data_IF_482907413147
#
_entry.id   IF_482907413147
#
_cell.length_a   1.000
_cell.length_b   1.000
_cell.length_c   1.000
_cell.angle_alpha   90.00
_cell.angle_beta   90.00
_cell.angle_gamma   90.00
#
_symmetry.space_group_name_H-M   'P 1'
#
loop_
_entity.id
_entity.type
_entity.pdbx_description
1 polymer ?
#
# COMPACT_ATOMS: atom_id res chain seq x y z
N UNK A 1 -14.96 -1.05 -8.43
CA UNK A 1 -13.78 -0.23 -8.96
C UNK A 1 -12.89 -1.45 -9.05
N UNK A 2 -12.41 -2.59 -10.04
CA UNK A 2 -11.11 -3.60 -9.35
C UNK A 2 -9.69 -3.22 -9.56
N UNK A 3 -8.73 -3.23 -8.55
CA UNK A 3 -7.50 -2.87 -9.20
C UNK A 3 -7.12 -3.61 -10.13
N UNK A 4 -6.17 -2.43 -11.20
CA UNK A 4 -5.79 -2.94 -12.47
C UNK A 4 -4.31 -3.41 -12.03
N UNK A 5 -4.17 -4.83 -12.09
CA UNK A 5 -3.06 -5.55 -12.72
C UNK A 5 -3.01 -6.58 -11.75
N UNK A 6 -2.54 -7.67 -11.65
CA UNK A 6 -2.09 -9.09 -10.99
C UNK A 6 -1.09 -8.90 -10.78
N UNK A 7 -0.01 -7.86 -10.24
CA UNK A 7 0.80 -8.09 -10.39
C UNK A 7 1.45 -8.99 -9.10
N UNK A 8 1.56 -10.49 -8.98
CA UNK A 8 1.71 -11.32 -8.12
C UNK A 8 3.50 -10.99 -7.82
N UNK A 9 3.34 -10.14 -6.49
CA UNK A 9 4.55 -10.00 -6.02
C UNK A 9 5.14 -11.39 -4.84
N UNK A 10 6.35 -11.52 -4.91
CA UNK A 10 7.02 -12.55 -3.80
C UNK A 10 7.77 -11.55 -2.81
N UNK A 11 7.81 -12.47 -2.10
CA UNK A 11 9.12 -11.33 -0.82
C UNK A 11 9.29 -12.41 -0.12
N UNK A 12 10.27 -12.46 0.86
CA UNK A 12 11.24 -13.67 2.00
C UNK A 12 11.14 -12.97 2.74
N UNK A 13 10.42 -13.54 4.49
CA UNK A 13 10.26 -13.10 5.48
C UNK A 13 10.55 -14.43 6.46
N UNK A 14 11.58 -14.07 7.30
CA UNK A 14 11.92 -15.19 8.64
C UNK A 14 12.03 -16.46 7.65
N UNK A 15 12.51 -17.04 6.51
CA UNK A 15 12.54 -18.28 5.56
C UNK A 15 11.68 -18.69 5.28
N UNK A 16 10.23 -18.02 5.11
CA UNK A 16 9.21 -18.18 4.42
C UNK A 16 8.85 -17.44 3.21
N UNK A 17 8.67 -17.93 2.08
CA UNK A 17 8.59 -17.30 0.79
C UNK A 17 6.49 -17.05 1.15
N UNK A 18 6.26 -15.48 0.73
CA UNK A 18 5.03 -15.45 1.06
C UNK A 18 4.94 -14.77 -0.78
N UNK A 19 3.78 -15.00 -1.40
CA UNK A 19 3.26 -15.09 -2.66
C UNK A 19 1.88 -13.99 -2.67
N UNK A 20 1.88 -12.55 -3.25
CA UNK A 20 0.81 -12.37 -2.79
C UNK A 20 0.66 -11.14 -3.71
N UNK A 21 -0.38 -10.52 -4.35
CA UNK A 21 -1.03 -9.82 -5.31
C UNK A 21 -0.69 -8.58 -4.96
N UNK A 22 0.13 -7.73 -5.57
CA UNK A 22 0.89 -6.26 -4.99
C UNK A 22 -0.66 -5.48 -5.41
N UNK A 23 -1.00 -5.00 -4.39
CA UNK A 23 -1.86 -3.69 -4.39
C UNK A 23 -1.54 -2.47 -4.39
N UNK A 24 -1.18 -1.39 -5.42
CA UNK A 24 -1.17 -0.08 -5.21
C UNK A 24 -2.29 0.61 -5.06
N UNK A 25 -1.87 1.47 -4.25
CA UNK A 25 -2.80 2.37 -4.06
C UNK A 25 -1.90 3.79 -4.00
N UNK A 26 -2.49 5.10 -4.48
CA UNK A 26 -1.97 5.86 -4.85
C UNK A 26 -3.52 7.36 -4.18
N UNK A 27 -2.16 7.89 -2.99
CA UNK A 27 -3.69 8.60 -2.18
C UNK A 27 -2.84 9.94 -2.29
N UNK A 28 -3.36 11.11 -2.78
CA UNK A 28 -3.38 12.18 -2.53
C UNK A 28 -3.27 13.08 -1.67
N UNK A 29 -1.96 13.20 -1.21
CA UNK A 29 -2.17 14.30 -0.05
C UNK A 29 -0.44 14.93 -0.04
N UNK A 30 -0.28 16.18 0.74
CA UNK A 30 0.65 16.55 1.34
C UNK A 30 1.81 15.93 1.96
N UNK A 31 2.82 15.57 1.72
CA UNK A 31 3.94 14.69 2.52
C UNK A 31 4.76 14.98 3.60
N UNK A 32 3.52 15.26 4.18
CA UNK A 32 3.83 15.91 5.61
C UNK A 32 3.77 14.83 6.51
N UNK A 33 4.29 15.24 7.78
CA UNK A 33 3.90 14.17 9.48
C UNK A 33 2.78 12.85 9.86
N UNK A 34 1.71 14.29 9.57
CA UNK A 34 0.39 14.30 10.26
C UNK A 34 -0.11 13.12 9.35
N UNK A 35 -0.19 12.98 7.82
CA UNK A 35 -0.32 12.50 6.05
C UNK A 35 0.13 11.22 6.65
N UNK A 36 1.67 11.35 6.91
CA UNK A 36 2.53 9.62 6.78
C UNK A 36 1.45 8.97 8.25
N UNK A 37 1.47 9.37 9.19
CA UNK A 37 0.81 8.75 10.70
C UNK A 37 -0.71 8.06 10.00
N UNK A 38 -1.00 9.10 9.28
CA UNK A 38 -2.91 8.84 9.01
C UNK A 38 -2.25 7.49 8.13
N UNK A 39 -1.25 7.65 7.10
CA UNK A 39 -1.42 6.87 6.29
C UNK A 39 -0.72 5.34 6.84
N UNK A 40 0.04 5.01 7.81
CA UNK A 40 0.37 3.93 8.49
C UNK A 40 -0.69 3.15 8.75
N UNK A 41 -1.92 3.92 9.93
CA UNK A 41 -3.25 3.13 10.75
C UNK A 41 -4.27 3.25 9.44
N UNK A 42 -4.64 3.46 8.25
CA UNK A 42 -5.02 3.41 6.74
C UNK A 42 -4.46 2.15 6.49
N UNK A 43 -3.38 1.67 5.88
CA UNK A 43 -2.96 0.91 5.62
C UNK A 43 -2.96 -0.25 5.84
N UNK A 44 -3.16 -0.61 7.65
CA UNK A 44 -3.23 -1.54 8.65
C UNK A 44 -4.89 -1.89 8.48
N UNK A 45 -5.75 -0.91 8.85
CA UNK A 45 -7.31 -1.37 8.26
C UNK A 45 -7.23 -1.87 6.83
N UNK A 46 -6.28 -1.97 6.07
CA UNK A 46 -6.93 -2.17 4.70
C UNK A 46 -6.06 -3.90 4.31
N UNK A 47 -5.29 -4.18 4.94
CA UNK A 47 -4.58 -5.41 5.57
C UNK A 47 -5.94 -6.77 4.85
N UNK A 48 -6.57 -6.35 6.27
CA UNK A 48 -7.77 -7.62 6.89
C UNK A 48 -8.74 -7.69 5.20
N UNK A 49 -8.63 -6.87 4.93
CA UNK A 49 -10.36 -6.02 3.80
C UNK A 49 -9.78 -6.92 2.52
N UNK A 50 -8.50 -6.88 2.14
CA UNK A 50 -7.84 -7.51 1.03
C UNK A 50 -7.07 -8.50 1.11
N UNK A 51 -7.27 -9.14 2.16
CA UNK A 51 -6.28 -10.22 2.84
C UNK A 51 -5.02 -10.56 2.78
N UNK A 52 -4.19 -9.54 2.16
CA UNK A 52 -3.16 -8.90 2.29
C UNK A 52 -2.01 -8.92 3.70
N UNK A 53 -0.68 -9.66 3.81
CA UNK A 53 0.24 -9.51 4.23
C UNK A 53 0.34 -8.10 4.49
N UNK A 54 1.04 -7.23 3.25
CA UNK A 54 1.82 -6.31 3.57
C UNK A 54 1.03 -5.25 2.04
N UNK A 55 1.11 -3.54 2.15
CA UNK A 55 0.32 -2.75 1.27
C UNK A 55 1.35 -1.74 0.99
N UNK A 56 1.69 -1.44 -0.32
CA UNK A 56 2.79 -0.15 -0.17
C UNK A 56 2.41 0.71 -0.89
N UNK A 57 1.91 1.92 -0.33
CA UNK A 57 1.59 3.14 -0.38
C UNK A 57 2.54 4.27 -1.03
N UNK A 58 2.11 4.49 -2.48
CA UNK A 58 2.97 5.61 -2.30
C UNK A 58 2.13 6.82 -2.41
N UNK A 59 2.50 7.90 -1.92
CA UNK A 59 2.71 9.36 -1.68
C UNK A 59 2.37 10.46 -2.78
N UNK A 60 2.01 10.49 -3.48
CA UNK A 60 2.58 11.51 -4.87
C UNK A 60 2.43 12.56 -4.34
N UNK A 61 3.44 14.10 -4.39
CA UNK A 61 3.46 15.22 -4.31
C UNK A 61 2.02 15.94 -5.25
N UNK A 62 1.16 16.88 -4.60
CA UNK A 62 0.68 16.95 -5.52
C UNK A 62 1.10 18.77 -5.69
N UNK A 63 1.52 18.48 -6.87
CA UNK A 63 1.94 19.84 -7.78
C UNK A 63 0.74 20.68 -8.08
N UNK A 64 0.58 21.77 -7.45
CA UNK A 64 -0.28 22.66 -8.15
C UNK A 64 0.41 23.46 -8.70
N UNK A 65 -0.38 23.28 -10.10
CA UNK A 65 -0.18 24.07 -11.00
C UNK A 65 -1.12 25.54 -11.48
#
# INVERSE_FOLDING_TARGET
MEPLSPHIGSWTEAGRMYHDQLLMYTVDAPREDASLEWFQGYKESLKPEFKQVEIYLAVGEVLWL
#
